data_IF_788226263490
#
_entry.id   IF_788226263490
#
_cell.length_a   1.000
_cell.length_b   1.000
_cell.length_c   1.000
_cell.angle_alpha   90.00
_cell.angle_beta   90.00
_cell.angle_gamma   90.00
#
_symmetry.space_group_name_H-M   'P 1'
#
loop_
_entity.id
_entity.type
_entity.pdbx_description
1 polymer ?
#
# COMPACT_ATOMS: atom_id res chain seq x y z
N UNK A 1 -1.09 -12.35 8.44
CA UNK A 1 -0.77 -11.64 6.96
C UNK A 1 -0.15 -11.84 6.37
N UNK A 2 -0.46 -11.77 4.77
CA UNK A 2 0.55 -12.26 3.89
C UNK A 2 1.02 -11.10 3.35
N UNK A 3 2.71 -10.67 3.33
CA UNK A 3 2.82 -9.54 2.57
C UNK A 3 4.01 -9.74 1.03
N UNK A 4 3.37 -9.47 0.15
CA UNK A 4 3.91 -9.62 -1.03
C UNK A 4 4.83 -8.28 -1.72
N UNK A 5 6.15 -8.58 -1.85
CA UNK A 5 6.82 -7.86 -2.22
C UNK A 5 7.00 -7.97 -3.94
N UNK A 6 6.82 -6.93 -4.85
CA UNK A 6 7.64 -7.18 -6.44
C UNK A 6 8.88 -6.43 -6.16
N UNK A 7 9.04 -5.64 -5.32
CA UNK A 7 10.44 -4.79 -5.59
C UNK A 7 11.20 -4.71 -4.39
N UNK A 8 11.26 -5.79 -3.49
CA UNK A 8 12.48 -5.63 -2.44
C UNK A 8 12.63 -7.19 -2.42
N UNK A 9 13.77 -7.08 -1.82
CA UNK A 9 13.68 -8.63 -1.57
C UNK A 9 14.02 -8.86 0.12
N UNK A 10 13.73 -10.53 0.15
CA UNK A 10 13.23 -10.71 1.68
C UNK A 10 14.14 -10.18 2.60
N UNK A 11 15.81 -10.43 2.38
CA UNK A 11 17.01 -9.73 3.04
C UNK A 11 16.21 -8.10 3.26
N UNK A 12 16.21 -7.43 2.15
CA UNK A 12 15.79 -5.92 2.42
C UNK A 12 14.81 -5.30 3.55
N UNK A 13 13.80 -6.46 3.03
CA UNK A 13 12.21 -6.64 4.17
C UNK A 13 12.70 -6.61 5.75
N UNK A 14 13.69 -7.88 5.41
CA UNK A 14 14.14 -8.07 7.13
C UNK A 14 14.78 -6.96 7.77
N UNK A 15 16.09 -6.51 7.27
CA UNK A 15 16.45 -5.04 7.85
C UNK A 15 15.67 -4.04 8.11
N UNK A 16 14.81 -3.60 6.98
CA UNK A 16 13.65 -2.55 7.89
C UNK A 16 12.63 -2.95 8.72
N UNK A 17 12.45 -4.62 8.74
CA UNK A 17 11.91 -5.22 9.77
C UNK A 17 12.41 -5.22 11.39
N UNK A 18 13.91 -5.51 11.43
CA UNK A 18 14.61 -5.29 12.60
C UNK A 18 14.54 -3.98 12.97
N UNK A 19 14.62 -3.13 12.28
CA UNK A 19 14.30 -1.77 13.31
C UNK A 19 13.09 -1.07 13.70
N UNK A 20 12.13 -2.04 13.23
CA UNK A 20 10.50 -1.35 14.03
C UNK A 20 10.20 -2.68 15.13
N UNK A 21 10.39 -1.90 15.97
CA UNK A 21 10.13 -2.01 17.53
C UNK A 21 9.26 -3.30 17.91
N UNK A 22 8.00 -3.64 16.66
CA UNK A 22 6.78 -4.45 17.00
C UNK A 22 6.94 -5.40 16.03
N UNK A 23 7.79 -6.39 15.35
CA UNK A 23 7.14 -7.07 14.29
C UNK A 23 6.36 -8.23 14.44
N UNK A 24 5.55 -8.56 14.52
CA UNK A 24 4.59 -9.68 14.77
C UNK A 24 5.00 -10.88 13.65
N UNK A 25 5.20 -12.03 14.45
CA UNK A 25 5.26 -13.20 14.00
C UNK A 25 4.15 -14.00 12.79
N UNK A 26 2.96 -13.11 12.84
CA UNK A 26 2.53 -13.09 11.97
C UNK A 26 2.17 -12.88 10.45
N UNK A 27 3.17 -12.37 10.41
CA UNK A 27 3.75 -11.69 9.35
C UNK A 27 4.59 -12.43 8.44
N UNK A 28 3.88 -12.79 7.57
CA UNK A 28 4.58 -13.89 6.26
C UNK A 28 5.20 -13.36 4.78
N UNK A 29 6.43 -13.11 4.43
CA UNK A 29 7.00 -12.47 3.58
C UNK A 29 7.44 -13.33 2.49
N UNK A 30 6.70 -12.70 1.00
CA UNK A 30 6.64 -13.34 0.12
C UNK A 30 7.49 -12.49 -1.02
N UNK A 31 8.34 -13.09 -2.01
CA UNK A 31 8.96 -12.26 -2.85
C UNK A 31 8.64 -12.48 -3.90
N UNK A 32 7.55 -12.10 -4.76
CA UNK A 32 6.78 -12.74 -5.90
C UNK A 32 5.99 -11.71 -6.82
N UNK A 33 6.48 -11.88 -7.86
CA UNK A 33 6.14 -10.70 -8.92
C UNK A 33 4.43 -11.31 -10.45
N UNK A 34 4.67 -12.91 -10.12
CA UNK A 34 3.71 -13.25 -11.28
C UNK A 34 2.33 -13.43 -9.97
N UNK A 35 1.18 -12.89 -10.72
CA UNK A 35 0.13 -12.82 -9.89
C UNK A 35 -0.53 -14.58 -9.53
N UNK A 36 -0.43 -15.58 -10.83
CA UNK A 36 -0.20 -16.87 -10.69
C UNK A 36 0.18 -17.73 -9.12
N UNK A 37 1.49 -16.98 -9.14
CA UNK A 37 2.08 -17.80 -8.24
C UNK A 37 1.78 -16.94 -6.83
N UNK A 38 1.20 -15.54 -6.38
CA UNK A 38 0.80 -15.39 -5.39
C UNK A 38 -0.40 -15.56 -4.76
N UNK A 39 -1.46 -15.95 -6.04
CA UNK A 39 -2.72 -16.92 -5.46
C UNK A 39 -2.54 -18.58 -5.13
N UNK A 40 -1.19 -18.95 -5.64
CA UNK A 40 -0.70 -20.64 -4.84
C UNK A 40 -0.28 -20.21 -3.28
N UNK A 41 0.37 -18.82 -3.07
CA UNK A 41 1.14 -18.38 -1.83
C UNK A 41 -0.14 -18.40 -1.12
N UNK A 42 -1.17 -17.55 -1.22
CA UNK A 42 -2.65 -17.45 -0.91
C UNK A 42 -3.02 -18.52 -0.36
N UNK A 43 -3.75 -19.44 -1.11
CA UNK A 43 -4.09 -20.43 -1.37
C UNK A 43 -2.99 -21.40 0.07
N UNK A 44 -2.16 -21.85 -0.15
CA UNK A 44 -1.23 -22.20 1.02
C UNK A 44 -1.26 -21.84 2.59
N UNK A 45 -1.28 -20.08 2.88
CA UNK A 45 -1.53 -19.49 4.16
C UNK A 45 -2.49 -19.26 4.27
N UNK A 46 -3.49 -19.43 3.21
CA UNK A 46 -4.62 -19.35 4.29
C UNK A 46 -4.98 -17.75 5.17
N UNK A 47 -4.27 -16.41 4.42
CA UNK A 47 -3.72 -15.05 5.59
C UNK A 47 -5.43 -14.49 5.49
N UNK A 48 -5.58 -13.58 6.53
CA UNK A 48 -6.52 -13.00 6.90
C UNK A 48 -6.65 -11.59 6.09
N UNK A 49 -5.32 -11.20 5.78
CA UNK A 49 -5.06 -9.59 4.72
C UNK A 49 -4.04 -10.76 4.15
N UNK A 50 -4.04 -9.54 3.24
CA UNK A 50 -3.04 -9.80 1.75
C UNK A 50 -2.47 -8.42 1.20
N UNK A 51 -1.28 -8.02 1.95
CA UNK A 51 -0.65 -6.77 1.11
C UNK A 51 0.23 -6.91 -0.09
N UNK A 52 0.30 -6.28 -0.48
CA UNK A 52 0.68 -6.03 -2.25
C UNK A 52 1.65 -5.10 -2.80
N UNK A 53 2.88 -4.87 -2.71
CA UNK A 53 3.42 -3.77 -3.33
C UNK A 53 5.12 -4.16 -3.43
N UNK A 54 4.43 -3.52 -5.15
CA UNK A 54 3.51 -2.95 -5.64
C UNK A 54 2.95 -3.38 -6.54
N UNK A 55 1.87 -2.84 -6.68
CA UNK A 55 0.87 -3.30 -7.97
C UNK A 55 1.58 -3.07 -8.98
N UNK A 56 2.28 -2.26 -9.37
CA UNK A 56 2.99 -1.75 -10.57
C UNK A 56 3.97 -3.10 -10.76
N UNK A 57 4.68 -3.87 -10.04
CA UNK A 57 5.38 -4.80 -9.93
C UNK A 57 4.69 -6.34 -10.57
N UNK A 58 3.37 -6.05 -10.59
CA UNK A 58 2.73 -7.72 -11.09
C UNK A 58 2.40 -7.89 -11.77
N UNK A 59 2.39 -9.03 -12.61
CA UNK A 59 2.09 -9.37 -14.12
C UNK A 59 1.16 -10.88 -13.79
N UNK A 60 0.55 -10.73 -14.90
CA UNK A 60 -0.09 -12.05 -15.28
C UNK A 60 0.36 -12.37 -16.51
N UNK A 61 0.53 -14.13 -16.96
CA UNK A 61 0.52 -14.68 -18.28
C UNK A 61 -0.99 -14.37 -19.07
N UNK A 62 -2.00 -13.91 -18.20
CA UNK A 62 -3.95 -13.69 -18.98
C UNK A 62 -3.54 -12.67 -20.31
N UNK A 63 -2.41 -11.94 -19.96
CA UNK A 63 -2.54 -11.12 -21.55
C UNK A 63 -1.22 -10.55 -21.99
N UNK A 64 -0.94 -10.37 -23.49
CA UNK A 64 0.27 -10.39 -23.69
C UNK A 64 0.65 -9.28 -23.60
N UNK A 65 1.44 -8.13 -22.71
CA UNK A 65 2.01 -6.88 -22.28
C UNK A 65 2.67 -6.80 -21.55
N UNK A 66 3.52 -5.98 -21.43
CA UNK A 66 4.73 -5.59 -20.51
C UNK A 66 4.44 -5.55 -19.13
N UNK A 67 5.56 -6.44 -18.13
CA UNK A 67 5.02 -5.85 -16.97
C UNK A 67 4.92 -4.47 -16.40
N UNK A 68 4.58 -3.96 -15.77
CA UNK A 68 4.46 -2.09 -14.91
C UNK A 68 3.25 -1.75 -16.53
N UNK A 69 2.72 -2.04 -16.89
CA UNK A 69 2.24 -1.27 -18.18
C UNK A 69 1.04 -1.08 -17.59
N UNK A 70 0.09 -0.39 -18.13
CA UNK A 70 -1.27 0.08 -17.81
C UNK A 70 -2.28 -1.02 -17.64
N UNK A 71 -2.26 -1.61 -18.76
CA UNK A 71 -3.01 -2.98 -19.50
C UNK A 71 -2.50 -4.53 -18.03
N UNK A 72 -1.58 -4.54 -17.60
CA UNK A 72 -0.95 -5.32 -16.53
C UNK A 72 -1.65 -4.72 -15.21
N UNK A 73 -1.63 -3.89 -14.82
CA UNK A 73 -2.25 -3.38 -13.47
C UNK A 73 -3.53 -3.05 -13.84
N UNK A 74 -4.52 -2.98 -14.70
CA UNK A 74 -5.46 -3.15 -14.42
C UNK A 74 -6.17 -4.49 -14.82
N UNK A 75 -5.67 -5.48 -15.41
CA UNK A 75 -5.71 -6.65 -15.40
C UNK A 75 -5.47 -7.44 -13.95
N UNK A 76 -4.47 -6.95 -13.62
CA UNK A 76 -3.94 -7.83 -12.05
C UNK A 76 -4.61 -7.67 -10.91
N UNK A 77 -5.16 -5.83 -11.23
CA UNK A 77 -6.13 -5.28 -10.14
C UNK A 77 -7.69 -5.90 -9.82
N UNK A 78 -7.99 -6.00 -11.30
CA UNK A 78 -9.37 -6.76 -11.37
C UNK A 78 -9.58 -8.21 -11.28
N UNK A 79 -8.46 -8.98 -11.31
CA UNK A 79 -8.11 -10.15 -10.81
C UNK A 79 -8.34 -10.36 -9.31
N UNK A 80 -7.51 -9.76 -8.74
CA UNK A 80 -7.06 -9.42 -7.11
C UNK A 80 -8.80 -8.92 -6.32
N UNK A 81 -9.09 -8.01 -7.03
CA UNK A 81 -10.67 -7.70 -6.36
C UNK A 81 -11.95 -8.78 -6.77
N UNK A 82 -11.73 -9.45 -7.89
CA UNK A 82 -12.71 -10.50 -7.99
C UNK A 82 -12.25 -11.49 -6.76
N UNK A 83 -11.12 -12.17 -6.72
CA UNK A 83 -10.81 -13.00 -5.52
C UNK A 83 -10.87 -12.40 -4.13
N UNK A 84 -10.56 -11.10 -3.96
CA UNK A 84 -10.93 -10.83 -2.45
C UNK A 84 -12.55 -10.42 -2.52
N UNK A 85 -13.44 -10.25 -3.07
CA UNK A 85 -14.79 -10.67 -3.40
C UNK A 85 -15.23 -11.75 -2.68
N UNK A 86 -14.71 -13.02 -3.49
CA UNK A 86 -14.91 -14.53 -3.28
C UNK A 86 -14.63 -15.20 -2.77
N UNK A 87 -13.57 -14.84 -1.78
CA UNK A 87 -12.99 -15.06 -0.66
C UNK A 87 -13.08 -14.29 0.70
N UNK A 88 -13.81 -13.25 0.88
CA UNK A 88 -13.92 -12.54 1.81
C UNK A 88 -12.38 -11.92 2.62
N UNK A 89 -11.46 -12.10 1.42
CA UNK A 89 -9.95 -11.79 2.31
C UNK A 89 -9.82 -10.13 2.08
N UNK A 90 -9.57 -9.07 2.83
CA UNK A 90 -9.64 -7.97 2.68
C UNK A 90 -7.89 -8.27 1.76
N UNK A 91 -7.67 -7.06 0.62
CA UNK A 91 -6.45 -6.80 0.37
C UNK A 91 -6.09 -5.59 -0.11
N UNK A 92 -4.91 -5.11 0.34
CA UNK A 92 -4.27 -4.07 0.25
C UNK A 92 -3.17 -3.77 -0.49
N UNK A 93 -3.50 -3.10 -1.76
CA UNK A 93 -2.38 -2.81 -3.16
C UNK A 93 -2.26 -1.77 -2.62
N UNK A 94 -0.50 -1.59 -2.31
CA UNK A 94 -0.05 -0.63 -2.72
C UNK A 94 0.42 0.10 -4.16
N UNK A 95 0.55 1.76 -4.22
CA UNK A 95 0.82 1.93 -5.78
C UNK A 95 1.25 3.35 -5.66
N UNK A 96 2.58 3.72 -6.34
CA UNK A 96 3.27 4.39 -6.44
C UNK A 96 2.90 5.90 -7.55
N UNK A 97 2.99 6.94 -6.29
CA UNK A 97 2.13 8.57 -7.69
C UNK A 97 3.74 8.61 -7.97
N UNK A 98 3.78 9.19 -9.51
CA UNK A 98 4.74 9.76 -9.52
C UNK A 98 4.78 11.86 -9.25
N UNK A 99 5.76 12.56 -8.95
CA UNK A 99 5.52 13.84 -8.99
C UNK A 99 5.24 14.81 -9.88
N UNK A 100 4.94 14.10 -10.79
CA UNK A 100 3.99 14.80 -12.29
C UNK A 100 2.25 14.35 -11.44
N UNK A 101 1.91 13.56 -10.61
CA UNK A 101 0.59 13.12 -10.41
C UNK A 101 -0.17 12.80 -11.72
N UNK A 102 0.53 12.04 -12.83
CA UNK A 102 0.26 11.16 -13.42
C UNK A 102 0.76 10.17 -13.91
N UNK A 103 0.48 9.38 -13.04
CA UNK A 103 0.93 7.79 -13.20
C UNK A 103 -0.64 6.83 -13.61
N UNK A 104 -0.16 6.62 -14.76
CA UNK A 104 -1.22 5.72 -15.50
C UNK A 104 -2.15 4.13 -14.72
N UNK A 105 -0.98 4.55 -13.42
CA UNK A 105 -1.81 2.95 -12.73
C UNK A 105 -3.15 3.61 -11.59
N UNK A 106 -2.51 4.49 -10.22
CA UNK A 106 -3.32 4.55 -9.34
C UNK A 106 -4.75 5.16 -10.03
N UNK A 107 -4.93 5.97 -10.91
CA UNK A 107 -6.16 6.66 -10.85
C UNK A 107 -7.13 5.69 -12.30
N UNK A 108 -6.50 4.63 -12.44
CA UNK A 108 -7.31 3.84 -13.03
C UNK A 108 -7.77 2.29 -12.17
N UNK A 109 -6.78 2.55 -10.42
CA UNK A 109 -7.63 1.75 -9.76
C UNK A 109 -8.67 2.14 -9.00
N UNK A 110 -8.75 4.30 -9.15
CA UNK A 110 -9.36 4.94 -8.14
C UNK A 110 -10.82 4.44 -7.87
N UNK A 111 -11.29 3.71 -9.53
CA UNK A 111 -12.32 3.51 -9.89
C UNK A 111 -12.56 2.26 -9.51
N UNK A 112 -11.53 1.60 -9.02
CA UNK A 112 -12.26 -0.29 -9.20
C UNK A 112 -12.43 -0.79 -8.16
N UNK A 113 -11.40 0.21 -6.98
CA UNK A 113 -10.97 -0.40 -5.26
C UNK A 113 -12.23 0.50 -4.04
N UNK A 114 -12.94 -0.04 -3.42
CA UNK A 114 -13.88 0.22 -2.36
C UNK A 114 -13.25 1.27 -1.77
N UNK A 115 -11.67 1.83 -1.50
CA UNK A 115 -11.68 2.60 -0.49
C UNK A 115 -10.01 2.81 -0.97
N UNK A 116 -9.75 4.15 -1.44
CA UNK A 116 -8.16 5.09 -1.36
C UNK A 116 -7.76 5.91 -0.76
N UNK A 117 -6.86 5.18 -0.22
CA UNK A 117 -6.15 5.98 1.49
C UNK A 117 -4.99 6.51 0.33
N UNK A 118 -4.25 8.01 0.60
CA UNK A 118 -3.31 8.79 -0.17
C UNK A 118 -2.38 9.11 1.03
N UNK A 119 -1.24 8.87 0.99
CA UNK A 119 0.14 8.84 2.00
C UNK A 119 0.67 10.26 1.55
N UNK A 120 0.79 11.38 2.03
CA UNK A 120 1.53 13.00 1.82
C UNK A 120 2.62 12.96 2.83
N UNK A 121 3.71 13.72 1.49
CA UNK A 121 4.72 14.07 3.16
C UNK A 121 5.50 14.47 2.10
N UNK A 122 5.74 16.25 2.59
CA UNK A 122 7.14 16.89 1.95
C UNK A 122 8.35 16.37 2.98
N UNK A 123 9.26 16.86 2.11
CA UNK A 123 10.59 16.51 2.35
C UNK A 123 11.32 17.28 3.48
N UNK A 124 10.62 18.65 4.10
CA UNK A 124 10.96 19.10 4.74
C UNK A 124 10.92 19.50 5.87
N UNK A 125 9.53 18.06 6.20
CA UNK A 125 8.75 18.32 7.56
C UNK A 125 8.74 16.67 7.84
N UNK A 126 8.85 16.17 9.05
CA UNK A 126 9.12 15.12 9.60
C UNK A 126 7.78 14.43 9.94
N UNK A 127 6.58 14.97 9.21
CA UNK A 127 5.27 14.68 9.41
C UNK A 127 4.71 14.09 8.03
N UNK A 128 3.74 13.03 7.79
CA UNK A 128 2.89 12.16 7.14
C UNK A 128 1.56 12.65 7.30
N UNK A 129 0.79 12.77 6.12
CA UNK A 129 -0.30 12.56 6.45
C UNK A 129 -1.00 11.35 5.76
N UNK A 130 -1.82 10.73 6.37
CA UNK A 130 -2.50 9.87 5.64
C UNK A 130 -4.41 10.24 5.40
N UNK A 131 -4.57 10.38 3.78
CA UNK A 131 -5.99 10.73 3.55
C UNK A 131 -6.66 9.59 3.08
N UNK A 132 -8.09 9.64 3.22
CA UNK A 132 -8.99 9.44 2.93
C UNK A 132 -9.64 10.43 1.68
N UNK A 133 -9.37 9.37 0.17
CA UNK A 133 -10.05 10.30 -0.73
C UNK A 133 -10.70 9.61 -0.93
N UNK A 134 -11.30 8.25 -1.59
CA UNK A 134 -12.14 7.39 -1.43
C UNK A 134 -12.58 6.56 -0.42
N UNK A 135 -14.17 6.13 -0.15
CA UNK A 135 -14.29 5.48 0.86
C UNK A 135 -15.83 4.77 0.70
N UNK A 136 -15.95 4.08 0.14
CA UNK A 136 -17.83 3.93 -0.55
C UNK A 136 -18.25 3.43 0.55
N UNK A 137 -17.92 3.13 2.06
CA UNK A 137 -18.75 2.46 3.19
C UNK A 137 -18.39 3.34 4.33
N UNK A 138 -17.90 4.89 4.13
CA UNK A 138 -18.04 5.33 5.07
C UNK A 138 -17.21 7.27 4.92
N UNK A 139 -16.99 8.21 6.06
CA UNK A 139 -16.68 8.96 5.43
C UNK A 139 -15.09 9.16 4.82
N UNK A 140 -14.86 10.64 4.37
CA UNK A 140 -13.34 10.88 4.07
C UNK A 140 -12.83 11.66 4.33
N UNK A 141 -13.67 12.68 5.31
CA UNK A 141 -12.84 13.80 5.60
C UNK A 141 -11.81 12.94 7.41
N UNK A 142 -11.71 12.76 7.44
CA UNK A 142 -10.85 12.06 8.25
C UNK A 142 -8.91 11.85 8.24
N UNK A 143 -8.13 12.37 9.09
CA UNK A 143 -6.78 12.85 8.66
C UNK A 143 -6.21 11.79 9.87
N UNK A 144 -5.33 10.94 9.26
CA UNK A 144 -4.23 10.48 10.15
C UNK A 144 -2.95 11.38 9.83
N UNK A 145 -2.54 11.75 11.05
CA UNK A 145 -1.01 12.41 10.98
C UNK A 145 -0.21 11.40 12.26
N UNK A 146 1.08 11.46 11.00
CA UNK A 146 2.36 10.89 11.67
C UNK A 146 3.43 11.55 11.66
N UNK A 147 4.27 11.55 12.48
CA UNK A 147 5.75 11.82 13.00
C UNK A 147 6.52 10.57 12.92
N UNK A 148 7.51 11.06 11.44
CA UNK A 148 8.63 10.00 11.09
C UNK A 148 9.59 9.80 12.03
N UNK A 149 9.93 8.57 12.37
CA UNK A 149 11.03 8.56 13.86
C UNK A 149 11.83 7.42 12.95
N UNK A 150 12.94 7.16 14.24
CA UNK A 150 14.01 5.99 13.77
C UNK A 150 13.08 4.74 13.78
N UNK A 151 12.63 4.49 14.52
CA UNK A 151 11.77 2.98 14.92
C UNK A 151 10.46 2.88 14.40
N UNK A 152 10.50 4.04 13.34
CA UNK A 152 8.85 4.17 12.26
C UNK A 152 7.53 4.88 12.42
N UNK A 153 6.29 5.15 12.21
CA UNK A 153 5.83 6.46 12.07
C UNK A 153 5.35 5.83 13.41
N UNK A 154 5.05 7.54 14.00
CA UNK A 154 4.43 7.82 15.41
C UNK A 154 3.14 8.52 15.08
N UNK A 155 1.90 7.97 15.63
CA UNK A 155 0.49 8.73 15.56
C UNK A 155 0.97 9.87 16.00
N UNK A 156 0.26 11.40 15.89
CA UNK A 156 0.18 12.43 16.41
C UNK A 156 -1.16 12.59 17.07
N UNK A 157 -1.62 13.00 18.25
CA UNK A 157 -2.59 12.90 18.80
C UNK A 157 -3.07 14.20 18.71
N UNK A 158 -2.41 15.28 18.76
CA UNK A 158 -3.00 16.39 18.57
C UNK A 158 -2.32 17.34 17.73
N UNK A 159 -3.62 17.45 16.45
CA UNK A 159 -2.47 17.95 15.25
C UNK A 159 -2.59 19.36 15.01
N UNK A 160 -3.15 19.69 16.22
CA UNK A 160 -3.51 21.63 16.16
C UNK A 160 -2.44 21.98 17.06
N UNK A 161 -1.41 21.31 17.77
CA UNK A 161 -0.13 21.55 18.13
C UNK A 161 0.85 21.82 17.45
N UNK A 162 0.89 21.05 15.98
CA UNK A 162 1.54 21.65 14.82
C UNK A 162 1.47 22.30 14.41
N UNK A 163 0.40 22.85 14.00
CA UNK A 163 -0.53 23.71 13.12
C UNK A 163 0.19 25.08 13.97
N UNK A 164 0.14 25.08 15.39
CA UNK A 164 0.34 26.26 16.22
C UNK A 164 2.26 26.57 16.03
N UNK A 165 2.88 25.16 15.62
CA UNK A 165 4.31 25.34 15.80
C UNK A 165 5.07 26.02 14.77
N UNK A 166 4.13 25.47 13.44
CA UNK A 166 4.58 25.96 12.18
C UNK A 166 4.53 27.53 11.76
N UNK A 167 3.22 28.19 12.81
CA UNK A 167 2.87 29.76 12.51
C UNK A 167 3.87 30.45 13.48
N UNK A 168 4.69 29.53 14.30
CA UNK A 168 6.03 30.28 15.42
C UNK A 168 7.37 30.63 14.14
N UNK A 169 7.47 30.01 12.72
CA UNK A 169 8.33 30.00 12.56
C UNK A 169 8.58 30.64 11.28
N UNK A 170 7.85 31.65 11.29
CA UNK A 170 7.98 32.50 10.35
C UNK A 170 8.40 33.94 10.92
#
# INVERSE_FOLDING_TARGET
ILYVSGEESARQLKLRADRLSDTSSDCLIVCETSLEQIYVHIKNTNPDLVIIDSIQTISTESIESSPGSIAQVRECSASILRFAKETHTPVLLIGHINKEGSIAGPKVLEHIVDTVLQFEGDQHYMYRILRSIKNRFGSTAELGIYEMRQDGLRQVSNPSELLLLSLIHI
#
